data_IF_297654757348
#
_entry.id   IF_297654757348
#
_cell.length_a   1.000
_cell.length_b   1.000
_cell.length_c   1.000
_cell.angle_alpha   90.00
_cell.angle_beta   90.00
_cell.angle_gamma   90.00
#
_symmetry.space_group_name_H-M   'P 1'
#
loop_
_entity.id
_entity.type
_entity.pdbx_description
1 polymer ?
#
# COMPACT_ATOMS: atom_id res chain seq x y z
N UNK A 1 14.35 13.11 16.04
CA UNK A 1 14.75 11.50 17.13
C UNK A 1 12.88 11.18 16.75
N UNK A 2 12.11 12.18 17.31
CA UNK A 2 10.61 12.26 18.32
C UNK A 2 9.92 11.01 17.14
N UNK A 3 9.88 11.76 15.78
CA UNK A 3 9.15 10.74 14.83
C UNK A 3 9.90 9.61 14.24
N UNK A 4 10.98 9.30 14.44
CA UNK A 4 11.21 7.92 14.08
C UNK A 4 10.80 6.96 15.25
N UNK A 5 10.89 7.50 16.62
CA UNK A 5 10.45 7.17 17.58
C UNK A 5 8.85 6.64 17.19
N UNK A 6 8.05 7.72 16.17
CA UNK A 6 6.96 7.49 16.43
C UNK A 6 6.18 6.19 15.30
N UNK A 7 7.53 6.26 13.75
CA UNK A 7 7.36 5.31 13.29
C UNK A 7 7.50 4.38 13.47
N UNK A 8 8.65 4.15 14.58
CA UNK A 8 8.64 2.68 14.67
C UNK A 8 8.14 2.11 15.37
N UNK A 9 6.83 2.59 16.31
CA UNK A 9 6.50 2.25 17.10
C UNK A 9 5.01 1.44 16.39
N UNK A 10 4.37 2.50 15.60
CA UNK A 10 3.41 2.45 14.97
C UNK A 10 3.66 1.03 13.54
N UNK A 11 4.90 1.47 13.64
CA UNK A 11 5.45 -0.05 12.42
C UNK A 11 5.20 -1.46 13.42
N UNK A 12 5.78 -0.87 14.35
CA UNK A 12 6.18 -2.15 15.51
C UNK A 12 4.92 -3.01 15.48
N UNK A 13 3.85 -2.10 16.27
CA UNK A 13 1.85 -2.18 16.34
C UNK A 13 1.63 -3.25 15.34
N UNK A 14 1.68 -2.29 13.64
CA UNK A 14 1.50 -3.11 12.61
C UNK A 14 1.88 -4.38 12.81
N UNK A 15 3.46 -4.86 12.61
CA UNK A 15 3.97 -5.90 12.60
C UNK A 15 2.84 -6.86 13.63
N UNK A 16 3.00 -6.60 14.27
CA UNK A 16 2.32 -7.72 15.46
C UNK A 16 1.12 -7.52 15.23
N UNK A 17 0.16 -7.13 15.22
CA UNK A 17 -1.10 -7.12 14.40
C UNK A 17 -1.34 -8.00 13.46
N UNK A 18 -0.47 -7.90 12.44
CA UNK A 18 -0.21 -8.50 11.25
C UNK A 18 -0.16 -9.99 11.48
N UNK A 19 0.52 -9.88 12.62
CA UNK A 19 1.74 -11.58 13.00
C UNK A 19 -0.04 -12.34 13.61
N UNK A 20 -0.28 -11.47 14.32
CA UNK A 20 -1.78 -12.28 15.22
C UNK A 20 -3.02 -12.36 14.01
N UNK A 21 -3.19 -11.64 13.11
CA UNK A 21 -4.11 -11.54 12.34
C UNK A 21 -4.43 -12.44 10.76
N UNK A 22 -3.21 -11.09 9.83
CA UNK A 22 -3.75 -11.99 8.52
C UNK A 22 -2.33 -12.91 8.39
N UNK A 23 -1.06 -12.89 9.17
CA UNK A 23 -0.81 -14.31 9.03
C UNK A 23 -0.61 -15.53 9.31
N UNK A 24 -1.49 -15.99 10.61
CA UNK A 24 -2.05 -17.16 10.30
C UNK A 24 -2.98 -17.71 9.17
N UNK A 25 -3.83 -16.48 8.86
CA UNK A 25 -4.63 -16.76 7.40
C UNK A 25 -3.63 -16.76 6.07
N UNK A 26 -2.74 -16.23 5.96
CA UNK A 26 -1.97 -16.06 4.91
C UNK A 26 -1.16 -17.60 4.83
N UNK A 27 -0.69 -18.11 5.87
CA UNK A 27 0.14 -19.07 5.90
C UNK A 27 -0.80 -20.38 6.36
N UNK A 28 -2.03 -20.34 6.10
CA UNK A 28 -2.87 -21.93 6.75
C UNK A 28 -3.18 -21.54 5.17
N UNK A 29 -3.94 -20.40 4.58
CA UNK A 29 -4.91 -20.80 3.22
C UNK A 29 -4.88 -20.09 2.29
N UNK A 30 -3.41 -19.51 2.04
CA UNK A 30 -3.28 -18.99 0.91
C UNK A 30 -1.45 -19.57 0.29
N UNK A 31 -0.74 -19.67 1.02
CA UNK A 31 0.79 -20.17 0.80
C UNK A 31 0.73 -20.71 2.03
N UNK A 32 0.98 -22.31 2.45
CA UNK A 32 1.57 -22.75 3.30
C UNK A 32 2.93 -22.29 3.61
N UNK A 33 3.01 -21.61 4.87
CA UNK A 33 4.26 -20.97 5.20
C UNK A 33 5.30 -20.04 4.90
N UNK A 34 4.52 -19.33 3.45
CA UNK A 34 4.29 -17.92 3.04
C UNK A 34 3.62 -16.54 3.54
N UNK A 35 4.04 -15.13 3.88
CA UNK A 35 2.61 -14.44 3.91
C UNK A 35 3.50 -13.41 2.73
N UNK A 36 3.09 -12.29 2.54
CA UNK A 36 2.81 -10.94 2.09
C UNK A 36 3.25 -9.87 2.78
N UNK A 37 3.18 -9.93 3.77
CA UNK A 37 3.71 -8.66 4.82
C UNK A 37 4.98 -7.05 3.69
N UNK A 38 5.79 -8.33 3.20
CA UNK A 38 6.55 -7.25 2.08
C UNK A 38 5.80 -7.01 1.10
N UNK A 39 4.50 -7.04 0.65
CA UNK A 39 3.81 -5.74 -0.27
C UNK A 39 3.19 -4.23 1.03
N UNK A 40 3.21 -4.88 2.39
CA UNK A 40 3.15 -3.53 3.16
C UNK A 40 4.37 -2.77 2.91
N UNK A 41 5.45 -3.40 3.03
CA UNK A 41 6.83 -2.49 2.85
C UNK A 41 7.18 -2.16 1.93
N UNK A 42 6.43 -2.56 0.61
CA UNK A 42 6.42 -1.97 -0.51
C UNK A 42 5.49 -0.78 -0.70
N UNK A 43 4.60 -0.74 0.10
CA UNK A 43 3.66 0.16 -0.55
C UNK A 43 3.65 1.73 0.66
N UNK A 44 4.10 1.14 1.68
CA UNK A 44 4.52 2.18 2.84
C UNK A 44 5.29 3.27 2.04
N UNK A 45 6.68 2.97 1.38
CA UNK A 45 7.66 4.15 0.92
C UNK A 45 6.79 4.88 -0.26
N UNK A 46 6.21 3.99 -1.18
CA UNK A 46 5.76 4.75 -1.84
C UNK A 46 4.21 5.32 -1.67
N UNK A 47 3.34 5.86 -0.50
CA UNK A 47 2.92 6.50 -0.15
C UNK A 47 3.44 7.41 0.97
N UNK A 48 3.92 7.01 1.60
CA UNK A 48 4.79 7.94 2.79
C UNK A 48 5.69 8.81 2.29
N UNK A 49 6.83 8.28 1.49
CA UNK A 49 8.07 9.38 1.03
C UNK A 49 7.58 10.07 -0.73
N UNK A 50 6.35 9.40 -0.98
CA UNK A 50 6.19 9.55 -2.46
C UNK A 50 5.40 11.49 -2.31
N UNK A 51 5.16 12.26 -0.79
CA UNK A 51 4.54 13.33 -0.31
C UNK A 51 3.03 12.87 -1.01
N UNK A 52 2.45 12.07 -0.42
CA UNK A 52 0.93 11.85 -0.70
C UNK A 52 0.00 12.71 0.22
N UNK A 53 -0.78 13.14 -0.05
CA UNK A 53 -1.64 14.03 0.85
C UNK A 53 -2.61 12.71 1.74
N UNK A 54 -3.78 13.16 2.65
CA UNK A 54 -4.46 12.24 3.17
C UNK A 54 -5.67 12.00 2.35
N UNK A 55 -5.76 12.88 1.47
CA UNK A 55 -6.96 13.20 0.70
C UNK A 55 -6.76 12.07 -0.74
N UNK A 56 -5.53 11.66 -0.55
CA UNK A 56 -4.66 10.93 -1.92
C UNK A 56 -5.15 9.51 -1.62
N UNK A 57 -5.25 9.14 -0.57
CA UNK A 57 -5.51 7.63 0.14
C UNK A 57 -5.88 6.98 -0.11
N UNK A 58 -7.24 7.23 -0.67
CA UNK A 58 -8.24 6.10 -1.74
C UNK A 58 -7.83 5.98 -2.76
N UNK A 59 -7.08 7.09 -3.40
CA UNK A 59 -6.52 7.31 -4.81
C UNK A 59 -5.08 6.25 -4.77
N UNK A 60 -4.52 5.69 -3.66
CA UNK A 60 -3.57 4.97 -3.92
C UNK A 60 -3.88 3.77 -3.35
N UNK A 61 -5.03 3.35 -2.89
CA UNK A 61 -5.50 2.14 -2.63
C UNK A 61 -6.39 1.71 -4.05
N UNK A 62 -6.92 2.48 -4.95
CA UNK A 62 -7.64 2.11 -6.10
C UNK A 62 -5.92 1.72 -6.86
N UNK A 63 -5.38 3.00 -7.17
CA UNK A 63 -4.66 2.33 -7.65
C UNK A 63 -3.56 1.27 -7.33
N UNK A 64 -3.56 0.84 -6.32
CA UNK A 64 -2.96 -0.78 -6.21
C UNK A 64 -4.04 -1.45 -6.81
N UNK A 65 -4.93 -1.90 -6.60
CA UNK A 65 -5.65 -2.21 -7.19
C UNK A 65 -5.48 -2.65 -8.77
N UNK A 66 -5.86 -1.40 -9.52
CA UNK A 66 -5.66 -1.34 -11.13
C UNK A 66 -4.31 -1.81 -11.51
N UNK A 67 -2.86 -1.73 -10.75
CA UNK A 67 -1.47 -2.64 -10.31
C UNK A 67 -1.88 -3.76 -10.27
N UNK A 68 -2.68 -4.40 -9.51
CA UNK A 68 -2.73 -5.67 -9.52
C UNK A 68 -3.20 -6.53 -10.53
N UNK A 69 -4.38 -5.43 -11.15
CA UNK A 69 -5.01 -5.91 -12.64
C UNK A 69 -4.13 -6.15 -13.44
N UNK A 70 -3.31 -5.10 -14.20
CA UNK A 70 -2.25 -5.00 -14.84
C UNK A 70 -1.27 -6.61 -14.45
N UNK A 71 -1.35 -6.59 -13.43
CA UNK A 71 -0.15 -7.59 -12.75
C UNK A 71 -0.90 -9.65 -13.46
N UNK A 72 -1.99 -9.20 -13.31
CA UNK A 72 -2.94 -10.51 -13.92
C UNK A 72 -2.35 -10.53 -15.44
N UNK A 73 -2.36 -9.82 -15.89
CA UNK A 73 -2.48 -9.65 -17.37
C UNK A 73 -0.68 -9.79 -17.82
N UNK A 74 0.28 -9.01 -17.11
CA UNK A 74 1.34 -9.43 -17.58
C UNK A 74 1.50 -11.09 -17.35
N UNK A 75 0.74 -11.44 -16.28
CA UNK A 75 1.59 -12.82 -15.94
C UNK A 75 1.05 -13.33 -16.72
N UNK A 76 -0.34 -13.50 -17.31
CA UNK A 76 -0.90 -13.78 -17.89
C UNK A 76 -0.73 -14.54 -19.35
N UNK A 77 0.00 -13.45 -20.19
CA UNK A 77 0.52 -13.02 -21.47
C UNK A 77 2.03 -13.79 -21.21
N UNK A 78 2.74 -13.94 -19.82
CA UNK A 78 4.08 -14.71 -20.01
C UNK A 78 3.45 -16.46 -20.09
N UNK A 79 2.28 -16.59 -19.11
CA UNK A 79 2.30 -18.08 -19.32
C UNK A 79 1.81 -18.55 -20.38
N UNK A 80 1.08 -17.86 -21.14
CA UNK A 80 0.84 -18.42 -22.87
C UNK A 80 2.33 -18.52 -23.59
N UNK A 81 2.66 -17.44 -23.44
CA UNK A 81 4.29 -17.65 -24.15
C UNK A 81 5.45 -17.95 -23.91
N UNK A 82 4.77 -18.77 -22.51
CA UNK A 82 6.09 -19.77 -22.03
C UNK A 82 5.52 -21.17 -22.15
N UNK A 83 4.07 -21.23 -22.40
CA UNK A 83 3.55 -22.55 -22.82
C UNK A 83 3.54 -22.89 -24.48
N UNK A 84 3.88 -21.59 -25.21
CA UNK A 84 4.59 -21.78 -26.77
C UNK A 84 5.69 -22.14 -27.07
N UNK A 85 6.58 -21.94 -25.88
CA UNK A 85 7.93 -22.29 -25.68
C UNK A 85 8.96 -21.43 -26.33
N UNK A 86 8.56 -19.91 -25.37
CA UNK A 86 9.11 -18.74 -26.19
C UNK A 86 10.35 -19.02 -24.20
N UNK A 87 11.30 -18.72 -24.58
CA UNK A 87 12.80 -18.60 -23.63
C UNK A 87 11.97 -17.55 -22.25
N UNK A 88 11.80 -17.85 -21.41
CA UNK A 88 11.59 -17.41 -20.01
C UNK A 88 12.25 -15.78 -19.76
N UNK A 89 13.89 -15.97 -20.49
CA UNK A 89 13.82 -14.39 -20.21
C UNK A 89 13.64 -13.31 -21.10
N UNK A 90 13.43 -14.01 -22.40
CA UNK A 90 12.38 -13.37 -23.68
C UNK A 90 11.37 -12.77 -23.44
N UNK A 91 10.61 -13.67 -22.88
CA UNK A 91 9.13 -13.45 -22.44
C UNK A 91 8.84 -12.37 -21.64
N UNK A 92 9.89 -12.73 -20.34
CA UNK A 92 9.87 -11.78 -19.08
C UNK A 92 10.42 -10.15 -19.94
N UNK A 93 11.13 -9.94 -21.02
CA UNK A 93 11.54 -8.86 -21.00
C UNK A 93 10.67 -8.16 -22.13
N UNK A 94 10.10 -9.35 -22.83
CA UNK A 94 9.17 -8.73 -24.15
C UNK A 94 7.63 -8.09 -23.14
N UNK A 95 7.20 -8.62 -22.78
CA UNK A 95 5.87 -8.45 -21.86
C UNK A 95 6.22 -7.55 -20.67
N UNK A 96 6.91 -7.67 -20.36
CA UNK A 96 7.11 -6.08 -19.02
C UNK A 96 7.83 -5.10 -20.09
N UNK A 97 8.13 -4.92 -21.46
CA UNK A 97 8.29 -3.85 -21.62
C UNK A 97 7.26 -3.27 -22.81
N UNK A 98 6.62 -4.41 -23.27
CA UNK A 98 5.34 -4.29 -24.18
C UNK A 98 3.75 -3.58 -23.08
N UNK A 99 3.73 -4.40 -22.05
CA UNK A 99 2.21 -4.39 -21.31
C UNK A 99 2.74 -2.47 -20.77
N UNK A 100 4.02 -2.48 -20.21
CA UNK A 100 4.77 -1.17 -19.38
C UNK A 100 4.34 -0.04 -19.91
N UNK A 101 4.64 -0.16 -21.53
CA UNK A 101 4.34 1.10 -22.45
C UNK A 101 3.43 1.09 -22.36
N UNK A 102 2.14 0.09 -22.81
CA UNK A 102 1.04 0.25 -22.52
C UNK A 102 0.13 1.00 -21.50
N UNK A 103 0.90 0.21 -20.28
CA UNK A 103 0.07 0.81 -18.69
C UNK A 103 0.09 2.13 -18.64
N UNK A 104 1.87 2.57 -19.06
CA UNK A 104 2.07 3.96 -18.84
C UNK A 104 1.25 4.62 -19.71
N UNK A 105 1.73 4.78 -20.98
CA UNK A 105 0.72 5.26 -21.95
C UNK A 105 -0.70 5.97 -21.82
N UNK A 106 -1.40 4.73 -21.25
CA UNK A 106 -2.95 5.25 -21.00
C UNK A 106 -3.26 5.45 -19.97
N UNK A 107 -2.17 5.38 -18.67
CA UNK A 107 -2.45 6.09 -17.55
C UNK A 107 -1.57 7.62 -17.25
N UNK A 108 -0.59 8.08 -18.27
CA UNK A 108 -0.14 9.15 -18.50
C UNK A 108 -1.32 10.32 -19.51
N UNK A 109 -1.94 9.61 -20.20
CA UNK A 109 -2.98 10.07 -21.06
C UNK A 109 -3.95 10.86 -20.58
N UNK A 110 -5.31 9.52 -19.32
CA UNK A 110 -5.64 9.91 -18.49
C UNK A 110 -5.50 10.83 -17.51
N UNK A 111 -6.76 11.79 -17.37
CA UNK A 111 -6.50 12.69 -16.35
C UNK A 111 -6.46 12.40 -14.93
N UNK A 112 -5.58 13.19 -13.70
CA UNK A 112 -4.62 12.86 -12.73
C UNK A 112 -5.93 12.79 -11.42
N UNK A 113 -7.27 13.19 -11.80
CA UNK A 113 -7.88 13.47 -10.95
C UNK A 113 -8.81 12.10 -11.09
N UNK A 114 -8.58 10.67 -11.57
CA UNK A 114 -9.03 9.63 -12.20
C UNK A 114 -8.53 8.91 -10.38
N UNK A 115 -9.52 8.31 -9.45
CA UNK A 115 -9.02 7.28 -8.47
C UNK A 115 -7.90 6.55 -8.27
N UNK A 116 -7.50 6.17 -9.73
CA UNK A 116 -6.82 4.73 -9.85
C UNK A 116 -5.90 5.19 -10.96
N UNK A 117 -5.15 6.48 -10.62
CA UNK A 117 -4.00 7.36 -11.75
C UNK A 117 -2.76 7.31 -10.57
N UNK A 118 -2.04 6.60 -9.90
CA UNK A 118 -0.68 6.99 -9.24
C UNK A 118 0.23 5.70 -9.46
N UNK A 119 0.87 5.91 -11.02
CA UNK A 119 1.58 5.01 -11.06
C UNK A 119 2.32 4.23 -10.10
N UNK A 120 3.45 5.15 -9.11
CA UNK A 120 3.83 4.34 -8.22
C UNK A 120 3.26 3.32 -7.53
N UNK A 121 1.81 3.61 -6.97
CA UNK A 121 1.15 2.29 -6.84
C UNK A 121 1.32 1.00 -7.29
N UNK A 122 0.69 1.47 -8.79
CA UNK A 122 0.54 0.44 -9.99
C UNK A 122 1.98 -0.43 -9.78
N UNK A 123 3.11 -0.09 -9.76
CA UNK A 123 4.46 -0.50 -10.22
C UNK A 123 4.66 -1.58 -8.99
N UNK A 124 4.07 -1.06 -7.87
CA UNK A 124 4.56 -1.16 -6.47
C UNK A 124 3.32 -2.70 -6.13
N UNK A 125 2.40 -2.42 -6.50
CA UNK A 125 1.30 -3.70 -7.11
C UNK A 125 2.00 -4.92 -8.11
N UNK A 126 2.53 -4.49 -9.05
CA UNK A 126 3.00 -5.07 -10.09
C UNK A 126 3.71 -6.10 -9.28
N UNK A 127 5.03 -5.31 -8.94
CA UNK A 127 6.13 -6.03 -8.25
C UNK A 127 5.74 -6.88 -7.16
N UNK A 128 5.07 -6.74 -6.24
CA UNK A 128 4.32 -7.67 -5.32
C UNK A 128 3.49 -8.88 -5.83
N UNK A 129 2.92 -8.40 -6.65
CA UNK A 129 2.39 -9.30 -7.39
C UNK A 129 2.96 -11.09 -8.06
N UNK A 130 3.96 -10.11 -9.02
CA UNK A 130 5.01 -11.13 -9.66
C UNK A 130 5.51 -11.71 -8.09
N UNK A 131 6.09 -11.25 -7.45
CA UNK A 131 6.44 -12.03 -6.10
C UNK A 131 5.33 -12.67 -5.60
N UNK A 132 4.19 -12.27 -5.24
CA UNK A 132 3.51 -13.71 -4.96
C UNK A 132 3.32 -14.68 -5.76
N UNK A 133 2.79 -14.66 -6.84
CA UNK A 133 3.43 -15.96 -8.34
C UNK A 133 4.31 -16.57 -8.02
N UNK A 134 5.80 -16.21 -8.08
CA UNK A 134 7.08 -16.50 -7.47
C UNK A 134 7.06 -17.68 -5.92
N UNK A 135 6.16 -17.10 -4.83
CA UNK A 135 5.72 -17.59 -3.87
C UNK A 135 5.01 -18.99 -4.41
N UNK A 136 3.67 -18.62 -5.06
CA UNK A 136 2.81 -19.36 -5.50
C UNK A 136 3.31 -21.10 -6.48
N UNK A 137 4.21 -20.75 -6.92
CA UNK A 137 5.36 -21.72 -7.65
C UNK A 137 6.09 -22.38 -6.64
N UNK A 138 6.58 -21.94 -5.71
CA UNK A 138 7.09 -22.62 -4.54
C UNK A 138 6.83 -23.43 -3.88
N UNK A 139 5.21 -23.04 -2.99
CA UNK A 139 4.59 -23.59 -2.48
C UNK A 139 3.85 -25.11 -3.17
N UNK A 140 3.89 -24.48 -4.52
CA UNK A 140 2.95 -25.83 -5.31
C UNK A 140 3.48 -26.16 -6.32
N UNK A 141 5.01 -26.26 -6.56
CA UNK A 141 5.67 -26.82 -7.65
C UNK A 141 5.09 -26.51 -9.18
N UNK A 142 5.31 -27.55 -9.66
CA UNK A 142 5.17 -27.66 -11.51
C UNK A 142 3.79 -27.68 -11.59
N UNK A 143 2.40 -27.35 -10.40
CA UNK A 143 1.14 -27.26 -10.70
C UNK A 143 1.14 -25.58 -10.90
N UNK A 144 1.81 -24.69 -10.19
CA UNK A 144 2.23 -23.19 -9.81
C UNK A 144 2.58 -22.52 -10.92
N UNK A 145 2.86 -23.37 -12.29
CA UNK A 145 4.06 -22.41 -13.63
C UNK A 145 2.42 -22.32 -14.36
N UNK A 146 1.04 -22.90 -14.55
CA UNK A 146 0.41 -22.58 -15.33
C UNK A 146 -0.85 -21.35 -14.73
N UNK A 147 -1.64 -20.90 -16.05
CA UNK A 147 -2.71 -20.65 -15.43
C UNK A 147 -3.43 -21.26 -14.56
N UNK A 148 -4.03 -22.38 -14.77
CA UNK A 148 -4.74 -23.81 -14.07
C UNK A 148 -4.07 -24.07 -12.67
N UNK A 149 -3.43 -23.75 -12.59
CA UNK A 149 -2.44 -24.13 -11.06
C UNK A 149 -2.12 -23.06 -10.20
N UNK A 150 -1.88 -21.89 -10.37
CA UNK A 150 -2.12 -20.52 -9.67
C UNK A 150 -1.30 -19.56 -9.94
N UNK A 151 -0.31 -19.51 -11.11
CA UNK A 151 0.80 -18.35 -11.64
C UNK A 151 0.38 -17.11 -11.12
N UNK A 152 -1.42 -16.57 -11.50
CA UNK A 152 -1.94 -15.77 -11.10
C UNK A 152 -3.14 -16.21 -10.20
N UNK A 153 -2.63 -16.38 -8.78
CA UNK A 153 -2.95 -16.63 -7.53
C UNK A 153 -4.39 -15.73 -7.28
N UNK A 154 -5.19 -16.18 -7.90
CA UNK A 154 -6.67 -14.88 -7.56
C UNK A 154 -7.69 -15.27 -6.04
N UNK A 155 -6.94 -16.46 -5.43
CA UNK A 155 -7.09 -16.43 -4.06
C UNK A 155 -6.26 -15.53 -3.35
N UNK A 156 -5.25 -15.20 -3.77
CA UNK A 156 -4.04 -14.64 -3.26
C UNK A 156 -4.27 -13.19 -3.24
N UNK A 157 -4.37 -12.52 -4.66
CA UNK A 157 -4.67 -11.06 -4.67
C UNK A 157 -5.28 -10.53 -4.40
N UNK A 158 -6.37 -10.68 -3.94
CA UNK A 158 -7.45 -10.09 -2.84
C UNK A 158 -6.67 -9.54 -1.26
N UNK A 159 -5.89 -10.76 -1.02
CA UNK A 159 -5.17 -10.24 0.57
C UNK A 159 -3.81 -9.64 -0.16
N UNK A 160 -2.75 -9.83 -0.93
CA UNK A 160 -2.17 -8.84 -1.65
C UNK A 160 -2.66 -7.32 -1.87
N UNK A 161 -3.84 -7.09 -2.44
CA UNK A 161 -4.32 -5.63 -2.76
C UNK A 161 -4.43 -5.15 -1.01
N UNK A 162 -5.53 -5.81 -0.12
CA UNK A 162 -5.88 -5.42 1.16
C UNK A 162 -4.45 -5.35 1.64
N UNK A 163 -3.18 -5.98 1.98
CA UNK A 163 -2.05 -5.68 2.51
C UNK A 163 -1.38 -4.36 2.21
N UNK A 164 -1.23 -4.36 0.72
CA UNK A 164 -1.00 -3.23 -0.11
C UNK A 164 -1.50 -2.01 0.88
N UNK A 165 -2.81 -1.90 0.18
CA UNK A 165 -3.68 -0.40 1.12
C UNK A 165 -3.30 -0.51 2.39
N UNK A 166 -3.01 -1.28 3.17
CA UNK A 166 -2.80 -1.52 4.98
C UNK A 166 -1.49 -1.08 4.74
N UNK A 167 -0.73 -0.74 3.71
CA UNK A 167 0.97 -0.48 3.63
C UNK A 167 1.08 0.97 3.42
N UNK A 168 -0.69 1.50 2.95
CA UNK A 168 -0.66 3.17 2.65
C UNK A 168 -1.35 3.82 3.59
N UNK A 169 -1.95 2.93 4.75
CA UNK A 169 -3.12 3.27 6.00
C UNK A 169 -1.65 3.48 6.96
N UNK A 170 -0.60 2.48 6.82
CA UNK A 170 0.50 2.72 7.87
C UNK A 170 1.04 3.78 7.58
N UNK A 171 1.86 4.28 6.19
CA UNK A 171 2.41 5.31 5.99
C UNK A 171 1.57 6.82 5.79
N UNK A 172 -0.06 6.72 6.01
CA UNK A 172 -0.78 7.57 6.39
C UNK A 172 -0.64 7.89 7.78
N UNK A 173 -0.69 6.81 9.01
CA UNK A 173 -0.24 6.95 9.80
C UNK A 173 0.98 7.77 10.66
N UNK A 174 1.86 7.05 9.45
CA UNK A 174 3.34 7.51 10.23
C UNK A 174 3.34 9.23 9.44
N UNK A 175 2.48 9.64 8.92
CA UNK A 175 2.37 11.31 8.32
C UNK A 175 2.03 11.58 9.36
N UNK A 176 0.50 11.38 9.88
CA UNK A 176 -0.10 11.91 11.04
C UNK A 176 0.45 12.10 12.53
N UNK A 177 1.74 11.70 12.49
CA UNK A 177 2.83 11.40 13.45
C UNK A 177 3.57 12.86 13.43
N UNK A 178 3.55 13.74 12.37
CA UNK A 178 3.88 15.05 12.19
C UNK A 178 3.18 15.90 12.91
N UNK A 179 1.57 15.90 12.94
CA UNK A 179 0.99 16.63 13.78
C UNK A 179 1.15 16.85 15.15
N UNK A 180 1.58 15.40 15.68
CA UNK A 180 2.02 15.62 16.93
C UNK A 180 3.41 15.85 17.42
N UNK A 181 4.09 16.60 16.98
CA UNK A 181 5.30 16.50 16.99
C UNK A 181 5.54 18.25 16.36
N UNK A 182 5.69 18.98 17.32
CA UNK A 182 6.28 20.51 17.02
C UNK A 182 7.41 20.88 15.97
N UNK A 183 7.17 21.79 14.88
CA UNK A 183 8.15 21.52 13.64
C UNK A 183 9.24 22.69 13.97
N UNK A 184 9.02 23.43 14.87
CA UNK A 184 10.26 23.91 15.37
C UNK A 184 11.19 23.39 16.49
N UNK A 185 10.71 22.60 17.68
CA UNK A 185 11.33 22.43 18.53
C UNK A 185 11.53 21.04 18.39
N UNK A 186 11.19 20.45 17.52
CA UNK A 186 11.05 18.87 17.27
C UNK A 186 10.36 17.71 18.30
N UNK A 187 9.91 18.31 19.64
CA UNK A 187 9.41 18.13 20.40
C UNK A 187 8.10 16.98 20.43
N UNK A 188 7.31 16.61 21.26
CA UNK A 188 5.66 15.90 21.55
C UNK A 188 5.34 17.86 21.76
N UNK A 189 4.01 17.59 20.89
CA UNK A 189 2.62 18.84 20.82
C UNK A 189 2.58 18.16 22.14
N UNK A 190 2.58 18.84 23.51
CA UNK A 190 1.51 18.30 24.76
C UNK A 190 -0.32 19.11 24.13
N UNK A 191 -1.04 17.87 24.88
CA UNK A 191 -2.57 18.16 24.50
C UNK A 191 -2.85 19.28 24.68
N UNK A 192 -3.61 20.29 24.02
CA UNK A 192 -4.09 21.65 24.61
C UNK A 192 -4.95 21.26 25.80
N UNK A 193 -4.81 21.59 26.87
CA UNK A 193 -4.97 21.70 28.06
C UNK A 193 -7.18 22.56 27.86
N UNK A 194 -7.27 21.78 27.88
CA UNK A 194 -8.87 22.60 28.12
C UNK A 194 -8.23 23.79 28.95
N UNK A 195 -8.65 25.01 27.57
CA UNK A 195 -8.77 26.44 28.67
C UNK A 195 -9.58 26.46 29.17
N UNK A 196 -9.40 26.84 30.35
CA UNK A 196 -10.10 27.00 31.59
C UNK A 196 -11.25 28.29 31.39
N UNK A 197 -12.14 28.19 30.94
CA UNK A 197 -12.98 29.71 30.57
C UNK A 197 -13.16 30.26 31.98
N UNK A 198 -12.36 31.32 32.14
CA UNK A 198 -12.31 31.56 33.34
C UNK A 198 -14.02 32.59 33.17
N UNK A 199 -14.64 32.10 34.12
CA UNK A 199 -16.47 33.14 34.11
C UNK A 199 -15.75 33.81 34.78
N UNK A 200 -15.18 34.70 35.30
CA UNK A 200 -15.11 36.20 35.75
C UNK A 200 -14.94 36.96 34.10
N UNK A 201 -14.17 36.44 33.10
CA UNK A 201 -13.71 37.15 31.75
C UNK A 201 -15.31 37.43 31.25
N UNK A 202 -15.89 35.85 31.08
CA UNK A 202 -17.49 36.04 30.70
C UNK A 202 -18.34 36.95 30.95
N UNK A 203 -18.23 37.42 32.28
CA UNK A 203 -19.23 38.10 32.89
C UNK A 203 -19.04 40.33 32.69
N UNK A 204 -17.75 40.08 32.51
CA UNK A 204 -17.19 41.64 32.15
C UNK A 204 -17.61 41.52 30.75
N UNK A 205 -17.11 40.87 29.53
CA UNK A 205 -17.65 41.04 28.52
C UNK A 205 -19.48 41.29 28.34
N UNK A 206 -20.05 40.56 29.19
CA UNK A 206 -21.95 40.73 28.87
C UNK A 206 -21.98 41.95 29.79
N UNK A 207 -21.02 42.71 30.03
CA UNK A 207 -21.11 44.18 30.80
C UNK A 207 -20.83 45.17 30.39
N UNK A 208 -20.11 45.01 29.08
CA UNK A 208 -19.57 46.15 28.10
C UNK A 208 -20.52 46.10 26.81
N UNK A 209 -21.08 45.08 27.00
CA UNK A 209 -22.16 45.50 25.52
C UNK A 209 -23.74 45.59 26.46
N UNK A 210 -23.78 46.01 27.66
CA UNK A 210 -25.26 46.60 28.45
C UNK A 210 -25.12 48.16 28.54
N UNK A 211 -23.77 48.73 28.09
CA UNK A 211 -23.94 50.27 28.26
C UNK A 211 -23.93 51.28 26.50
#
# INVERSE_FOLDING_TARGET
>A
MNWALWIGVISGIYCAVYALTLLPFTSNHLLAGCNVMCATFTALPIYFNGGAKREEFFKYCGSYWVGIAWAILYLFIIDRLTAAGVPVWLNFGLVVGIVCTVECGLHFILPEKLPFNVIPAHFGAISSSFWCAALTILATGEAGRTSIGGCYNLKAFPILGVTLCTGALLGLVCNEGLHLIDPETGRWKRPAGRKKVNVKQMQMDFMDEAE
#
